data_IF_797354425024
#
_entry.id   IF_797354425024
#
_cell.length_a   1.000
_cell.length_b   1.000
_cell.length_c   1.000
_cell.angle_alpha   90.00
_cell.angle_beta   90.00
_cell.angle_gamma   90.00
#
_symmetry.space_group_name_H-M   'P 1'
#
loop_
_entity.id
_entity.type
_entity.pdbx_description
1 polymer ?
#
# COMPACT_ATOMS: atom_id res chain seq x y z
N UNK A 1 -4.19 -0.14 11.52
CA UNK A 1 -3.16 0.88 11.63
C UNK A 1 -3.59 1.70 12.62
N UNK A 2 -4.53 2.43 12.07
CA UNK A 2 -5.22 3.72 13.50
C UNK A 2 -5.07 3.38 14.97
N UNK A 3 -5.41 2.07 15.16
CA UNK A 3 -5.78 1.50 16.86
C UNK A 3 -4.19 1.52 17.15
N UNK A 4 -3.44 1.63 16.33
CA UNK A 4 -1.68 1.51 16.78
C UNK A 4 -0.74 2.75 16.27
N UNK A 5 -2.03 3.55 15.98
CA UNK A 5 -1.39 5.21 16.28
C UNK A 5 -1.04 6.04 14.94
N UNK A 6 -0.57 4.78 13.94
CA UNK A 6 -0.49 5.02 12.34
C UNK A 6 -1.61 6.18 12.00
N UNK A 7 -1.08 7.21 10.90
CA UNK A 7 -1.61 7.50 9.85
C UNK A 7 -1.97 6.68 8.50
N UNK A 8 -2.96 7.21 7.88
CA UNK A 8 -3.45 5.83 6.83
C UNK A 8 -3.99 6.97 5.91
N UNK A 9 -2.39 6.69 4.35
CA UNK A 9 -3.10 7.80 3.24
C UNK A 9 -3.60 7.00 2.29
N UNK A 10 -4.77 7.19 1.72
CA UNK A 10 -5.74 6.17 0.90
C UNK A 10 -6.14 7.06 -0.94
N UNK A 11 -5.60 6.44 -1.78
CA UNK A 11 -5.42 7.04 -3.15
C UNK A 11 -7.15 7.06 -3.65
N UNK A 12 -8.41 5.72 -2.61
CA UNK A 12 -9.22 6.15 -3.42
C UNK A 12 -9.44 4.96 -4.20
N UNK A 13 -8.22 3.52 -4.45
CA UNK A 13 -8.92 2.12 -5.29
C UNK A 13 -9.93 1.84 -5.07
N UNK A 14 -10.41 1.61 -6.57
CA UNK A 14 -11.71 0.63 -6.51
C UNK A 14 -11.52 -0.97 -6.21
N UNK A 15 -12.88 -0.89 -5.40
CA UNK A 15 -12.49 -2.13 -4.35
C UNK A 15 -12.28 -2.55 -3.25
N UNK A 16 -10.92 -1.60 -2.71
CA UNK A 16 -9.95 -2.10 -1.58
C UNK A 16 -10.33 -0.55 -1.06
N UNK A 17 -10.24 0.27 -1.07
CA UNK A 17 -10.31 1.83 -1.05
C UNK A 17 -11.83 2.40 0.03
N UNK A 18 -12.59 1.54 -0.05
CA UNK A 18 -13.76 1.33 0.80
C UNK A 18 -13.39 1.11 2.00
N UNK A 19 -12.74 -0.03 2.11
CA UNK A 19 -13.11 -1.07 3.09
C UNK A 19 -11.65 -0.08 4.28
N UNK A 20 -10.61 0.50 3.66
CA UNK A 20 -9.57 0.99 4.09
C UNK A 20 -10.35 1.83 4.87
N UNK A 21 -10.96 2.91 4.22
CA UNK A 21 -11.93 3.93 4.90
C UNK A 21 -12.25 3.40 5.95
N UNK A 22 -13.65 2.52 5.55
CA UNK A 22 -14.32 2.13 6.88
C UNK A 22 -13.68 1.46 8.10
N UNK A 23 -12.57 0.60 7.46
CA UNK A 23 -11.68 0.08 9.18
C UNK A 23 -11.31 1.52 9.57
N UNK A 24 -11.09 2.20 8.88
CA UNK A 24 -10.22 3.52 9.95
C UNK A 24 -11.19 4.25 10.60
N UNK A 25 -11.83 4.67 9.50
CA UNK A 25 -13.58 5.51 10.53
C UNK A 25 -13.87 4.45 11.84
N UNK A 26 -14.09 3.10 11.90
CA UNK A 26 -14.59 2.29 12.81
C UNK A 26 -13.31 2.63 13.98
N UNK A 27 -12.42 2.72 13.89
CA UNK A 27 -11.14 2.49 15.10
C UNK A 27 -11.30 4.02 15.40
N UNK A 28 -11.10 5.14 14.63
CA UNK A 28 -11.57 6.55 15.15
C UNK A 28 -12.66 6.60 15.59
N UNK A 29 -13.84 6.15 15.29
CA UNK A 29 -15.13 6.34 16.06
C UNK A 29 -15.60 5.85 17.33
N UNK A 30 -14.72 4.14 17.41
CA UNK A 30 -15.23 3.98 18.40
C UNK A 30 -14.03 4.18 19.87
N UNK A 31 -13.32 5.26 19.57
CA UNK A 31 -12.63 6.36 20.71
C UNK A 31 -12.07 7.58 20.23
N UNK A 32 -13.28 8.41 19.98
CA UNK A 32 -13.12 9.46 19.19
C UNK A 32 -11.73 10.59 20.35
N UNK A 33 -12.20 10.17 21.92
CA UNK A 33 -10.60 10.94 23.15
C UNK A 33 -9.61 10.06 22.34
N UNK A 34 -9.01 9.25 21.64
CA UNK A 34 -7.86 8.78 21.82
C UNK A 34 -7.72 8.63 20.15
N UNK A 35 -8.40 9.08 19.02
CA UNK A 35 -7.49 8.64 17.41
C UNK A 35 -8.85 10.12 16.64
N UNK A 36 -7.97 10.63 15.96
CA UNK A 36 -8.23 11.65 15.16
C UNK A 36 -8.86 11.35 13.55
N UNK A 37 -9.68 12.30 12.93
CA UNK A 37 -9.73 12.20 11.67
C UNK A 37 -8.41 12.43 10.79
N UNK A 38 -7.97 12.80 11.52
CA UNK A 38 -6.08 13.39 11.08
C UNK A 38 -5.41 12.12 10.26
N UNK A 39 -5.51 11.07 11.29
CA UNK A 39 -5.18 10.04 10.86
C UNK A 39 -5.63 9.16 9.63
N UNK A 40 -6.73 9.75 9.23
CA UNK A 40 -7.12 9.38 7.56
C UNK A 40 -6.67 10.35 6.80
N UNK A 41 -6.41 9.99 5.80
CA UNK A 41 -5.81 11.01 5.06
C UNK A 41 -6.09 10.31 3.41
N UNK A 42 -7.43 11.24 2.96
CA UNK A 42 -7.98 10.67 1.35
C UNK A 42 -7.50 11.64 0.76
N UNK A 43 -6.82 10.82 -0.99
CA UNK A 43 -6.19 11.59 -1.91
C UNK A 43 -7.52 10.72 -3.54
N UNK A 44 -8.35 11.23 -3.32
CA UNK A 44 -8.98 10.32 -4.56
C UNK A 44 -8.53 11.20 -5.99
N UNK A 45 -8.48 9.92 -6.90
CA UNK A 45 -8.12 10.86 -8.05
C UNK A 45 -8.51 11.86 -8.67
N UNK A 46 -7.74 12.39 -9.77
CA UNK A 46 -8.92 13.35 -10.30
C UNK A 46 -10.11 12.59 -11.33
N UNK A 47 -10.93 12.93 -11.82
CA UNK A 47 -11.58 12.27 -12.85
C UNK A 47 -12.23 13.10 -14.25
N UNK A 48 -11.24 14.16 -14.24
CA UNK A 48 -11.13 15.30 -15.50
C UNK A 48 -9.87 15.94 -15.26
N UNK A 49 -9.38 15.82 -17.00
CA UNK A 49 -8.58 16.59 -17.14
C UNK A 49 -8.68 18.32 -16.87
N UNK A 50 -7.71 19.05 -16.35
CA UNK A 50 -7.25 20.07 -15.54
C UNK A 50 -6.13 20.86 -16.49
N UNK A 51 -6.02 22.19 -16.51
CA UNK A 51 -4.77 23.18 -16.98
C UNK A 51 -4.08 22.67 -17.92
N UNK A 52 -4.29 22.02 -19.29
CA UNK A 52 -4.28 21.46 -20.15
C UNK A 52 -3.35 19.91 -20.65
N UNK A 53 -3.11 19.18 -19.26
CA UNK A 53 -2.61 18.20 -18.73
C UNK A 53 -3.76 17.23 -18.89
N UNK A 54 -2.95 16.30 -19.77
CA UNK A 54 -3.49 14.80 -19.97
C UNK A 54 -3.71 14.04 -18.05
N UNK A 55 -4.66 13.31 -18.51
CA UNK A 55 -5.25 12.56 -17.03
C UNK A 55 -4.24 12.04 -16.43
N UNK A 56 -3.43 11.12 -17.35
CA UNK A 56 -2.08 10.23 -17.01
C UNK A 56 -1.26 11.22 -16.19
N UNK A 57 -1.03 12.29 -16.90
CA UNK A 57 0.05 12.98 -15.84
C UNK A 57 0.01 13.86 -14.99
N UNK A 58 -1.68 13.78 -14.45
CA UNK A 58 -2.28 14.31 -13.49
C UNK A 58 -2.20 13.49 -12.22
N UNK A 59 -2.70 12.11 -13.03
CA UNK A 59 -2.71 10.91 -12.15
C UNK A 59 -1.03 10.57 -11.49
N UNK A 60 -0.01 10.62 -12.12
CA UNK A 60 1.46 10.36 -11.89
C UNK A 60 1.91 11.56 -10.83
N UNK A 61 1.89 12.73 -10.98
CA UNK A 61 1.53 14.42 -9.94
C UNK A 61 0.82 13.38 -8.77
N UNK A 62 -0.39 13.10 -8.72
CA UNK A 62 -1.16 12.70 -7.38
C UNK A 62 -0.53 11.39 -6.99
N UNK A 63 0.16 10.44 -7.55
CA UNK A 63 0.45 9.58 -6.54
C UNK A 63 1.81 9.58 -6.61
N UNK A 64 2.95 10.64 -6.57
CA UNK A 64 3.97 11.02 -6.22
C UNK A 64 3.94 12.17 -4.62
N UNK A 65 2.39 13.09 -5.03
CA UNK A 65 2.32 13.62 -3.60
C UNK A 65 1.84 12.70 -3.14
N UNK A 66 0.86 11.76 -3.03
CA UNK A 66 0.35 10.74 -2.01
C UNK A 66 1.16 9.75 -1.24
N UNK A 67 2.18 9.39 -2.09
CA UNK A 67 3.58 8.54 -1.58
C UNK A 67 4.21 8.73 -0.64
N UNK A 68 4.72 10.59 -0.77
CA UNK A 68 5.53 11.51 -0.19
C UNK A 68 4.71 11.58 1.09
N UNK A 69 3.82 11.56 1.34
CA UNK A 69 3.24 11.70 2.45
C UNK A 69 2.98 10.29 3.35
N UNK A 70 3.82 9.39 3.22
CA UNK A 70 3.93 7.71 3.57
C UNK A 70 5.57 7.47 3.74
N UNK A 71 5.87 7.08 4.81
CA UNK A 71 7.09 6.72 5.14
C UNK A 71 6.89 5.07 4.72
N UNK A 72 6.00 4.42 4.29
CA UNK A 72 5.94 2.99 4.47
C UNK A 72 4.16 2.85 3.17
N UNK A 73 4.58 1.77 2.10
CA UNK A 73 3.56 1.80 1.12
C UNK A 73 3.60 0.61 1.32
N UNK A 74 2.15 -0.34 1.75
CA UNK A 74 1.86 -1.29 1.68
C UNK A 74 0.96 -1.89 0.49
N UNK A 75 1.65 -2.72 -0.18
CA UNK A 75 0.52 -3.10 -1.38
C UNK A 75 -0.41 -4.72 -1.21
N UNK A 76 -1.42 -4.63 -1.47
CA UNK A 76 -2.10 -5.77 -1.39
C UNK A 76 -3.47 -6.14 -2.38
N UNK A 77 -3.37 -7.01 -3.21
CA UNK A 77 -3.86 -7.62 -4.21
C UNK A 77 -3.50 -6.67 -5.61
N UNK A 78 -4.33 -5.70 -6.64
CA UNK A 78 -3.64 -4.69 -7.65
C UNK A 78 -3.76 -5.69 -9.01
N UNK A 79 -5.32 -5.98 -8.75
CA UNK A 79 -5.84 -6.35 -10.02
C UNK A 79 -7.08 -5.72 -11.10
N UNK A 80 -7.32 -5.44 -11.83
CA UNK A 80 -8.21 -4.68 -12.76
C UNK A 80 -9.11 -5.83 -13.62
N UNK A 81 -10.35 -5.66 -14.23
CA UNK A 81 -11.08 -5.82 -15.07
C UNK A 81 -10.13 -5.10 -16.30
N UNK A 82 -9.90 -5.68 -17.12
CA UNK A 82 -9.52 -5.11 -18.48
C UNK A 82 -10.10 -5.83 -19.73
N UNK A 83 -10.82 -5.25 -20.99
CA UNK A 83 -11.78 -6.37 -21.59
C UNK A 83 -12.23 -7.88 -21.01
N UNK A 84 -13.08 -7.36 -20.00
CA UNK A 84 -13.61 -9.09 -20.00
C UNK A 84 -12.76 -10.10 -18.83
N UNK A 85 -11.33 -9.39 -19.08
CA UNK A 85 -9.90 -9.92 -18.04
C UNK A 85 -9.74 -9.71 -16.65
N UNK A 86 -9.62 -10.21 -15.97
CA UNK A 86 -8.88 -10.00 -14.67
C UNK A 86 -7.13 -9.81 -14.93
N UNK A 87 -6.72 -8.69 -14.94
CA UNK A 87 -5.56 -8.40 -14.88
C UNK A 87 -4.42 -7.93 -14.34
N UNK A 88 -3.16 -8.23 -13.47
CA UNK A 88 -2.81 -7.15 -12.41
C UNK A 88 -2.53 -5.72 -13.26
N UNK A 89 -2.94 -4.67 -11.96
CA UNK A 89 -3.32 -3.17 -12.48
C UNK A 89 -1.97 -2.39 -12.30
N UNK A 90 -1.23 -1.83 -13.32
CA UNK A 90 -0.75 -1.22 -13.60
C UNK A 90 -0.14 0.19 -13.05
N UNK A 91 -1.35 0.51 -12.40
CA UNK A 91 -1.45 1.68 -11.35
C UNK A 91 -0.79 1.56 -10.06
N UNK A 92 -0.80 0.16 -9.66
CA UNK A 92 0.16 -0.26 -8.23
C UNK A 92 1.19 -1.09 -8.67
N UNK A 93 1.73 -1.01 -9.88
CA UNK A 93 2.82 -1.20 -10.11
C UNK A 93 3.94 0.09 -10.05
N UNK A 94 3.33 1.15 -10.95
CA UNK A 94 3.88 2.32 -10.49
C UNK A 94 3.39 3.01 -9.71
N UNK A 95 2.87 2.73 -8.78
CA UNK A 95 3.22 2.97 -7.31
C UNK A 95 4.11 2.63 -6.39
N UNK A 96 4.73 1.15 -6.77
CA UNK A 96 5.77 0.72 -6.14
C UNK A 96 7.26 1.44 -6.85
N UNK A 97 6.85 1.76 -8.02
CA UNK A 97 8.21 2.16 -8.70
C UNK A 97 8.08 3.71 -8.17
N UNK A 98 7.63 4.64 -7.97
CA UNK A 98 7.53 5.78 -7.39
C UNK A 98 8.15 5.56 -5.63
N UNK A 99 7.49 4.67 -4.61
CA UNK A 99 7.94 4.56 -3.64
C UNK A 99 9.46 4.14 -3.69
N UNK A 100 9.81 3.40 -3.87
CA UNK A 100 11.59 2.48 -4.74
C UNK A 100 11.69 4.31 -4.65
N UNK A 101 11.75 4.88 -5.91
CA UNK A 101 12.39 6.08 -6.29
C UNK A 101 12.53 7.45 -4.92
N UNK A 102 11.72 7.62 -4.14
CA UNK A 102 11.40 8.54 -3.20
C UNK A 102 11.89 7.74 -1.87
N UNK A 103 12.20 6.57 -1.70
CA UNK A 103 12.76 6.03 -0.29
C UNK A 103 12.03 5.33 0.25
N UNK A 104 10.93 5.22 0.25
CA UNK A 104 9.61 4.62 1.18
C UNK A 104 9.80 3.66 0.77
N UNK A 105 9.57 2.87 2.04
CA UNK A 105 9.60 1.34 2.26
C UNK A 105 8.09 0.64 1.88
N UNK A 106 8.79 -0.32 0.90
CA UNK A 106 7.65 -1.14 0.11
C UNK A 106 7.64 -2.37 1.17
N UNK A 107 6.33 -2.84 1.31
CA UNK A 107 5.92 -4.11 2.14
C UNK A 107 4.85 -4.42 1.17
N UNK A 108 5.16 -5.64 0.06
CA UNK A 108 3.89 -6.09 -0.60
C UNK A 108 3.22 -7.76 0.43
N UNK A 109 2.20 -7.53 0.21
CA UNK A 109 1.43 -8.87 0.99
C UNK A 109 1.34 -9.89 -0.15
N UNK A 110 2.27 -10.72 -0.49
CA UNK A 110 2.01 -11.79 -1.76
C UNK A 110 0.97 -12.48 -1.70
N UNK A 111 0.63 -13.33 0.02
CA UNK A 111 -0.53 -13.89 -0.11
C UNK A 111 -1.70 -13.53 -0.86
N UNK A 112 -1.50 -12.26 -1.16
CA UNK A 112 -3.25 -11.51 -1.77
C UNK A 112 -3.35 -11.29 -3.20
N UNK A 113 -2.24 -11.97 -3.67
CA UNK A 113 -1.57 -12.59 -5.31
C UNK A 113 -2.22 -11.53 -6.17
N UNK A 114 -2.12 -11.60 -7.44
CA UNK A 114 -1.68 -10.43 -8.07
C UNK A 114 -0.75 -9.65 -8.73
N UNK A 115 -0.36 -8.30 -8.51
CA UNK A 115 0.69 -7.29 -9.04
C UNK A 115 1.45 -7.46 -7.41
N UNK A 116 0.52 -6.93 -6.21
CA UNK A 116 1.05 -7.09 -4.78
C UNK A 116 2.34 -8.79 -4.94
N UNK A 117 1.69 -10.03 -5.20
CA UNK A 117 2.38 -11.20 -5.47
C UNK A 117 3.75 -10.88 -6.33
N UNK A 118 3.33 -10.19 -7.84
CA UNK A 118 4.21 -10.09 -8.73
C UNK A 118 5.59 -9.35 -8.19
N UNK A 119 5.17 -8.10 -7.15
CA UNK A 119 5.96 -7.44 -6.54
C UNK A 119 7.09 -8.34 -5.23
N UNK A 120 6.57 -8.85 -4.70
CA UNK A 120 7.09 -9.40 -3.67
C UNK A 120 7.74 -10.64 -3.74
N UNK A 121 7.25 -11.24 -5.05
CA UNK A 121 8.75 -11.94 -6.01
C UNK A 121 9.80 -11.59 -6.48
N UNK A 122 9.15 -10.24 -7.52
CA UNK A 122 10.66 -9.57 -8.03
C UNK A 122 11.18 -9.29 -6.59
N UNK A 123 11.02 -8.53 -5.31
CA UNK A 123 11.86 -8.49 -4.33
C UNK A 123 12.92 -9.36 -3.82
N UNK A 124 12.35 -10.21 -4.16
CA UNK A 124 12.60 -11.90 -3.50
C UNK A 124 13.88 -12.21 -4.38
N UNK A 125 13.60 -12.50 -6.13
CA UNK A 125 14.70 -12.43 -6.50
C UNK A 125 15.91 -11.25 -6.65
N UNK A 126 15.59 -10.35 -6.24
CA UNK A 126 16.70 -9.65 -6.60
C UNK A 126 17.23 -8.87 -5.34
N UNK A 127 17.55 -9.73 -3.86
CA UNK A 127 17.53 -9.35 -2.56
C UNK A 127 18.26 -7.96 -2.34
N UNK A 128 19.38 -7.96 -3.33
CA UNK A 128 20.51 -7.37 -2.80
C UNK A 128 20.60 -5.87 -3.25
N UNK A 129 19.03 -5.50 -4.22
CA UNK A 129 18.85 -4.51 -5.02
C UNK A 129 17.41 -4.09 -3.62
N UNK A 130 16.55 -4.30 -3.37
CA UNK A 130 15.95 -4.20 -2.24
C UNK A 130 15.67 -4.29 -1.15
N UNK A 131 16.66 -4.90 -0.28
CA UNK A 131 16.81 -4.85 0.83
C UNK A 131 17.53 -4.28 1.69
N UNK A 132 18.46 -3.45 0.77
CA UNK A 132 20.04 -3.20 1.15
C UNK A 132 19.64 -2.57 2.46
N UNK A 133 18.47 -1.44 2.74
CA UNK A 133 18.19 -0.89 4.19
C UNK A 133 17.91 -1.46 5.29
N UNK A 134 16.88 -2.75 4.91
CA UNK A 134 16.34 -3.38 5.89
C UNK A 134 16.70 -4.77 5.20
N UNK A 135 17.93 -5.74 5.57
CA UNK A 135 18.03 -6.80 5.08
C UNK A 135 17.24 -7.69 5.64
N UNK A 136 16.42 -7.61 7.06
CA UNK A 136 15.75 -8.53 7.75
C UNK A 136 14.11 -8.34 7.36
N UNK A 137 13.77 -7.23 6.46
CA UNK A 137 12.59 -7.12 5.43
C UNK A 137 12.36 -8.64 4.50
N UNK A 138 13.54 -8.79 3.82
CA UNK A 138 13.74 -10.54 3.29
C UNK A 138 13.08 -10.92 3.53
N UNK A 139 12.97 -11.91 4.69
CA UNK A 139 12.71 -12.92 5.46
C UNK A 139 10.91 -12.93 5.75
N UNK A 140 10.60 -11.44 6.26
CA UNK A 140 9.36 -11.25 6.05
C UNK A 140 8.68 -10.73 5.21
N UNK A 141 9.01 -10.24 3.76
CA UNK A 141 8.17 -10.28 2.68
C UNK A 141 8.14 -11.97 2.31
N UNK A 142 8.98 -12.58 2.66
CA UNK A 142 8.88 -14.24 2.15
C UNK A 142 7.68 -14.94 3.04
N UNK A 143 7.64 -14.37 4.17
CA UNK A 143 6.52 -15.03 5.34
C UNK A 143 4.87 -14.41 4.60
N UNK A 144 5.32 -13.25 4.01
CA UNK A 144 3.79 -12.33 4.01
C UNK A 144 3.41 -13.06 2.39
N UNK A 145 4.53 -13.60 1.87
CA UNK A 145 4.24 -14.24 0.37
C UNK A 145 3.47 -15.75 0.51
N UNK A 146 3.60 -16.27 1.70
CA UNK A 146 3.18 -18.09 2.06
C UNK A 146 1.57 -17.70 2.02
N UNK A 147 1.17 -18.42 1.28
CA UNK A 147 -0.40 -19.25 1.38
C UNK A 147 -0.83 -19.94 2.19
N UNK A 148 -0.52 -20.40 3.12
CA UNK A 148 -0.36 -20.97 4.20
C UNK A 148 -0.90 -19.73 5.68
N UNK A 149 -0.92 -18.56 5.31
CA UNK A 149 -0.93 -17.38 6.27
C UNK A 149 -2.50 -17.23 6.37
N UNK A 150 -3.17 -17.21 7.26
CA UNK A 150 -4.55 -16.81 7.66
C UNK A 150 -4.73 -15.29 8.37
N UNK A 151 -5.62 -14.98 8.45
CA UNK A 151 -5.73 -13.05 8.33
C UNK A 151 -5.47 -12.49 9.25
N UNK A 152 -5.56 -13.28 10.44
CA UNK A 152 -5.55 -12.91 11.77
C UNK A 152 -3.99 -12.61 12.04
N UNK A 153 -3.14 -13.66 11.49
CA UNK A 153 -1.64 -14.19 11.58
C UNK A 153 -0.73 -12.67 10.39
N UNK A 154 -1.39 -12.27 9.00
CA UNK A 154 -1.06 -11.21 8.16
C UNK A 154 -1.50 -10.50 8.73
N UNK A 155 -2.37 -9.46 9.90
CA UNK A 155 -2.80 -8.32 10.16
C UNK A 155 -1.28 -8.34 11.37
N UNK A 156 -1.50 -9.15 12.26
CA UNK A 156 -0.48 -9.49 13.33
C UNK A 156 1.20 -9.02 12.40
N UNK A 157 1.42 -10.03 11.75
CA UNK A 157 2.93 -9.62 11.02
C UNK A 157 2.94 -8.48 10.23
N UNK A 158 1.98 -7.75 9.74
CA UNK A 158 2.69 -6.37 9.32
C UNK A 158 2.40 -5.59 10.60
N UNK A 159 1.70 -5.56 11.36
CA UNK A 159 1.57 -4.50 12.24
C UNK A 159 3.48 -4.84 12.96
N UNK A 160 3.36 -6.22 13.58
CA UNK A 160 4.91 -6.52 13.87
C UNK A 160 5.95 -5.58 13.33
N UNK A 161 6.15 -5.64 11.87
CA UNK A 161 6.97 -5.11 10.40
C UNK A 161 7.02 -3.26 10.83
N UNK A 162 5.42 -3.15 11.09
CA UNK A 162 5.67 -1.39 10.55
C UNK A 162 6.18 -0.68 11.97
N UNK A 163 5.88 -1.81 13.29
CA UNK A 163 6.58 -1.44 14.53
C UNK A 163 8.25 -0.84 14.55
N UNK A 164 8.87 -2.59 13.86
CA UNK A 164 10.04 -2.60 13.28
C UNK A 164 11.13 -1.51 12.99
N UNK A 165 9.98 -0.87 11.83
CA UNK A 165 10.78 0.43 11.12
C UNK A 165 10.21 1.55 11.52
N UNK A 166 9.12 1.86 12.27
CA UNK A 166 8.98 3.02 13.48
C UNK A 166 9.60 3.09 14.22
N UNK A 167 10.62 2.20 14.63
CA UNK A 167 11.23 1.97 16.18
C UNK A 167 12.99 2.69 16.05
#
# INVERSE_FOLDING_TARGET
MVKNGYRVVNGFGWGIGSAVINGALEAIYSKPDKYSEEQLIMRPFPQHSSNDKALSELWDEYRQRMIGLSGIAIFLFGNKLHDGRIVNADGVRREFQIAQETGVVVLPLGVTGYMAKELADEMLTDPSKHFVRYPWLEKEVAQLADLSANRANIEMKVLEILKKLGG
#
